data_IF_161469831108
#
_entry.id   IF_161469831108
#
_cell.length_a   1.000
_cell.length_b   1.000
_cell.length_c   1.000
_cell.angle_alpha   90.00
_cell.angle_beta   90.00
_cell.angle_gamma   90.00
#
_symmetry.space_group_name_H-M   'P 1'
#
loop_
_entity.id
_entity.type
_entity.pdbx_description
1 polymer ?
#
# COMPACT_ATOMS: atom_id res chain seq x y z
N UNK A 1 59.12 10.59 63.75
CA UNK A 1 57.38 11.33 63.95
C UNK A 1 57.09 12.48 62.69
N UNK A 2 56.05 11.52 62.39
CA UNK A 2 55.72 12.14 60.92
C UNK A 2 56.20 12.39 59.86
N UNK A 3 56.16 11.85 58.05
CA UNK A 3 54.38 11.91 57.81
C UNK A 3 55.17 10.74 56.62
N UNK A 4 53.47 10.17 56.49
CA UNK A 4 52.88 9.05 55.04
C UNK A 4 53.23 9.48 53.96
N UNK A 5 53.37 8.41 53.86
CA UNK A 5 53.42 8.02 52.09
C UNK A 5 52.34 8.74 51.37
N UNK A 6 52.74 9.55 50.46
CA UNK A 6 52.61 10.14 49.08
C UNK A 6 51.60 9.15 47.73
N UNK A 7 50.75 8.26 48.21
CA UNK A 7 50.45 7.32 47.49
C UNK A 7 49.01 8.37 46.91
N UNK A 8 49.11 9.16 45.53
CA UNK A 8 47.49 9.84 45.05
C UNK A 8 46.66 8.61 44.74
N UNK A 9 45.76 8.55 45.41
CA UNK A 9 44.91 7.60 44.95
C UNK A 9 44.43 8.03 43.91
N UNK A 10 44.26 7.53 42.37
CA UNK A 10 43.91 7.77 40.85
C UNK A 10 42.42 7.17 41.54
N UNK A 11 41.08 8.01 41.61
CA UNK A 11 39.59 7.71 41.87
C UNK A 11 39.74 7.54 40.05
N UNK A 12 39.24 6.23 39.52
CA UNK A 12 38.46 6.34 38.57
C UNK A 12 37.16 6.91 38.55
N UNK A 13 37.12 7.95 37.99
CA UNK A 13 35.80 8.83 38.02
C UNK A 13 35.50 7.84 36.95
N UNK A 14 34.49 6.64 36.82
CA UNK A 14 33.73 6.29 36.32
C UNK A 14 32.31 7.68 35.91
N UNK A 15 32.31 8.38 34.92
CA UNK A 15 31.99 9.14 34.21
C UNK A 15 30.59 8.45 33.74
N UNK A 16 29.72 8.89 34.88
CA UNK A 16 28.26 9.04 35.01
C UNK A 16 28.11 9.54 33.66
N UNK A 17 28.04 9.39 32.73
CA UNK A 17 27.02 10.12 31.60
C UNK A 17 25.29 10.10 32.11
N UNK A 18 25.04 11.27 31.98
CA UNK A 18 23.68 11.76 32.55
C UNK A 18 22.67 10.96 31.88
N UNK A 19 21.74 10.59 32.77
CA UNK A 19 20.85 9.92 32.10
C UNK A 19 20.32 10.90 30.93
N UNK A 20 20.15 10.14 29.94
CA UNK A 20 19.81 11.13 28.54
C UNK A 20 18.27 11.79 28.84
N UNK A 21 18.17 13.13 29.12
CA UNK A 21 16.93 13.60 29.22
C UNK A 21 15.63 13.20 28.15
N UNK A 22 14.63 12.95 28.29
CA UNK A 22 13.46 13.24 27.67
C UNK A 22 13.38 13.72 26.85
N UNK A 23 13.17 13.52 25.44
CA UNK A 23 13.00 14.79 24.23
C UNK A 23 11.81 14.89 24.62
N UNK A 24 11.16 16.33 24.40
CA UNK A 24 9.90 16.57 24.25
C UNK A 24 9.09 16.62 22.84
N UNK A 25 9.59 16.33 22.14
CA UNK A 25 9.26 16.18 20.99
C UNK A 25 9.02 14.83 21.10
N UNK A 26 9.34 13.30 21.91
CA UNK A 26 9.01 12.32 21.67
C UNK A 26 7.49 12.26 22.35
N UNK A 27 7.15 12.81 23.34
CA UNK A 27 5.90 12.92 24.11
C UNK A 27 5.36 13.30 22.94
N UNK A 28 5.24 14.45 22.37
CA UNK A 28 4.27 15.31 21.59
C UNK A 28 4.20 14.21 20.15
N UNK A 29 5.07 13.45 19.63
CA UNK A 29 5.09 12.01 19.00
C UNK A 29 3.71 11.15 19.27
N UNK A 30 3.90 10.69 20.49
CA UNK A 30 3.37 9.60 20.88
C UNK A 30 1.96 9.55 21.07
N UNK A 31 2.03 11.10 22.05
CA UNK A 31 0.81 11.34 21.98
C UNK A 31 -0.64 11.65 20.76
N UNK A 32 0.01 12.42 20.02
CA UNK A 32 -0.50 12.58 18.27
C UNK A 32 -0.40 11.32 18.01
N UNK A 33 0.53 10.00 18.20
CA UNK A 33 0.12 9.04 17.39
C UNK A 33 -0.86 8.26 17.76
N UNK A 34 -1.26 8.41 19.09
CA UNK A 34 -2.11 7.39 20.03
C UNK A 34 -3.48 8.07 19.88
N UNK A 35 -3.86 9.62 19.91
CA UNK A 35 -4.84 10.15 19.48
C UNK A 35 -5.23 10.03 17.91
N UNK A 36 -4.66 9.67 16.59
CA UNK A 36 -4.75 9.31 16.13
C UNK A 36 -5.33 7.58 15.51
N UNK A 37 -5.07 6.83 16.66
CA UNK A 37 -5.52 5.60 16.50
C UNK A 37 -6.49 5.27 17.52
N UNK A 38 -7.42 4.03 17.30
CA UNK A 38 -8.36 3.52 18.14
C UNK A 38 -7.27 1.73 18.34
N UNK A 39 -7.89 1.23 19.85
CA UNK A 39 -7.27 0.51 20.69
C UNK A 39 -8.46 -0.30 20.97
N UNK A 40 -9.07 -0.99 19.75
CA UNK A 40 -10.53 -1.61 20.72
C UNK A 40 -10.72 -2.62 21.68
N UNK A 41 -9.90 -3.24 21.62
CA UNK A 41 -9.08 -4.09 22.59
C UNK A 41 -8.57 -4.23 23.76
N UNK A 42 -8.01 -2.78 23.98
CA UNK A 42 -7.51 -2.55 25.19
C UNK A 42 -6.10 -2.89 25.21
N UNK A 43 -5.80 -3.18 24.20
CA UNK A 43 -4.13 -3.52 24.22
C UNK A 43 -2.81 -3.03 24.81
N UNK A 44 -3.56 -1.76 24.29
CA UNK A 44 -2.40 -0.64 24.82
C UNK A 44 -2.71 0.16 26.15
N UNK A 45 -2.60 -0.98 27.39
CA UNK A 45 -2.92 -0.43 28.69
C UNK A 45 -2.22 0.83 29.45
N UNK A 46 -0.81 0.54 28.86
CA UNK A 46 0.22 1.79 29.52
C UNK A 46 0.46 2.88 28.56
N UNK A 47 -0.74 3.10 27.58
CA UNK A 47 -0.23 4.29 26.79
C UNK A 47 -0.88 5.15 27.27
N UNK A 48 -0.53 6.35 28.25
CA UNK A 48 -1.07 7.57 28.82
C UNK A 48 -0.63 8.18 28.76
N UNK A 49 -0.79 9.78 28.92
CA UNK A 49 -0.05 10.86 28.18
C UNK A 49 1.14 10.89 29.70
N UNK A 50 1.35 10.19 31.10
CA UNK A 50 2.37 10.38 31.77
C UNK A 50 3.32 9.59 31.36
N UNK A 51 3.02 8.45 30.63
CA UNK A 51 4.11 7.12 30.20
C UNK A 51 4.61 7.67 28.54
N UNK A 52 4.23 8.67 27.88
CA UNK A 52 4.66 9.69 26.93
C UNK A 52 5.72 10.47 27.02
N UNK A 53 5.36 11.25 28.40
CA UNK A 53 6.15 12.03 28.90
C UNK A 53 8.01 11.84 29.19
N UNK A 54 7.35 10.65 29.22
CA UNK A 54 8.99 9.93 29.69
C UNK A 54 8.74 8.30 29.66
N UNK A 55 8.89 8.02 28.49
CA UNK A 55 8.57 6.87 27.93
C UNK A 55 9.87 5.87 27.74
N UNK A 56 11.14 6.16 28.62
CA UNK A 56 12.23 5.49 28.23
C UNK A 56 12.99 5.87 29.63
N UNK A 57 13.04 4.53 30.43
CA UNK A 57 14.11 4.43 31.63
C UNK A 57 15.45 3.10 31.45
N UNK A 58 16.43 4.29 30.69
CA UNK A 58 17.32 3.53 29.84
C UNK A 58 16.90 2.77 29.12
N UNK A 59 17.50 1.52 29.09
CA UNK A 59 16.97 0.23 28.11
C UNK A 59 15.54 0.18 27.86
N UNK A 60 14.87 0.49 28.98
CA UNK A 60 13.78 -0.54 29.42
C UNK A 60 12.61 0.69 29.00
N UNK A 61 11.18 0.10 28.27
CA UNK A 61 10.07 1.10 28.15
C UNK A 61 8.98 0.63 28.94
N UNK A 62 8.54 0.89 29.59
CA UNK A 62 6.58 0.52 29.56
C UNK A 62 5.58 0.66 28.95
N UNK A 63 5.76 1.20 27.82
CA UNK A 63 5.10 1.46 26.74
C UNK A 63 5.18 0.08 26.14
N UNK A 64 4.10 -0.65 25.99
CA UNK A 64 3.79 -1.95 24.47
C UNK A 64 4.23 -1.79 23.54
N UNK A 65 5.31 -2.59 23.06
CA UNK A 65 6.50 -2.27 21.96
C UNK A 65 7.38 -1.34 21.34
N UNK A 66 7.60 -0.80 22.34
CA UNK A 66 8.68 0.44 22.61
C UNK A 66 9.99 -0.20 23.21
N UNK A 67 10.81 0.03 22.57
CA UNK A 67 12.07 -0.24 23.18
C UNK A 67 13.11 1.22 22.94
N UNK A 68 13.99 1.06 23.99
CA UNK A 68 14.38 2.64 24.34
C UNK A 68 15.83 1.88 24.15
N UNK A 69 17.12 3.26 23.55
CA UNK A 69 18.50 2.95 23.52
C UNK A 69 18.83 4.63 23.95
N UNK A 70 19.52 4.98 24.96
CA UNK A 70 19.89 6.04 25.52
C UNK A 70 19.13 6.95 25.93
N UNK A 71 17.61 6.17 26.20
CA UNK A 71 16.89 7.15 27.02
C UNK A 71 15.68 7.67 25.84
N UNK A 72 15.95 7.22 24.64
CA UNK A 72 14.95 7.77 23.76
C UNK A 72 14.62 6.51 23.34
N UNK A 73 13.07 6.58 22.40
CA UNK A 73 12.65 5.24 22.02
C UNK A 73 13.33 5.19 20.21
N UNK A 74 13.71 4.15 19.47
CA UNK A 74 14.53 3.46 18.80
C UNK A 74 13.97 2.75 17.89
N UNK A 75 12.66 1.87 18.45
CA UNK A 75 12.21 1.24 18.05
C UNK A 75 10.39 0.73 18.50
N UNK A 76 9.81 1.57 17.98
CA UNK A 76 8.01 1.01 18.03
C UNK A 76 7.63 -0.78 17.22
N UNK A 77 7.28 -1.44 18.09
CA UNK A 77 6.94 -2.60 17.15
C UNK A 77 5.17 -3.17 18.24
N UNK A 78 4.32 -3.13 17.33
CA UNK A 78 3.13 -3.08 17.54
C UNK A 78 2.21 -3.88 16.99
N UNK A 79 2.67 -5.32 16.28
CA UNK A 79 2.22 -6.34 15.21
C UNK A 79 1.01 -6.49 15.71
N UNK A 80 -0.51 -7.27 15.22
CA UNK A 80 -1.16 -8.06 15.64
C UNK A 80 -2.08 -7.61 16.50
N UNK A 81 -2.22 -6.04 17.31
CA UNK A 81 -3.45 -5.53 18.34
C UNK A 81 -4.48 -5.07 17.48
N UNK A 82 -5.18 -5.28 16.38
CA UNK A 82 -6.15 -4.99 15.64
C UNK A 82 -6.50 -3.22 15.62
N UNK A 83 -5.32 -2.82 15.65
CA UNK A 83 -5.75 -1.70 16.21
C UNK A 83 -6.07 -0.48 14.81
N UNK A 84 -6.34 0.32 15.43
CA UNK A 84 -7.75 0.96 13.61
C UNK A 84 -6.88 2.75 14.19
N UNK A 85 -7.50 2.99 12.45
CA UNK A 85 -7.46 4.49 12.17
C UNK A 85 -6.25 5.03 11.30
N UNK A 86 -5.63 5.82 11.53
CA UNK A 86 -4.55 6.18 10.51
C UNK A 86 -3.39 6.10 11.46
N UNK A 87 -1.87 6.59 10.31
CA UNK A 87 -0.56 6.71 10.69
C UNK A 87 -0.72 8.20 11.01
N UNK A 88 -0.37 8.58 12.06
CA UNK A 88 -0.16 9.92 12.14
C UNK A 88 0.84 10.40 11.38
N UNK A 89 1.28 11.60 11.27
CA UNK A 89 2.39 12.66 10.54
C UNK A 89 3.59 12.77 12.06
N UNK A 90 2.41 12.83 12.85
CA UNK A 90 3.49 13.70 14.03
C UNK A 90 4.39 12.51 14.19
N UNK A 91 4.23 10.84 13.77
CA UNK A 91 5.23 9.96 14.42
C UNK A 91 6.56 10.43 14.02
N UNK A 92 6.76 11.36 12.60
CA UNK A 92 7.98 11.62 12.29
C UNK A 92 8.85 12.74 13.23
N UNK A 93 8.31 13.34 14.26
CA UNK A 93 8.87 13.75 15.25
C UNK A 93 10.02 13.11 16.61
N UNK A 94 9.53 11.38 16.71
CA UNK A 94 10.54 10.96 17.41
C UNK A 94 11.39 10.14 16.46
N UNK A 95 12.25 11.22 16.22
CA UNK A 95 14.15 11.05 15.29
C UNK A 95 14.77 10.33 15.82
N UNK A 96 14.73 9.23 16.81
CA UNK A 96 16.05 8.98 17.06
C UNK A 96 15.02 7.19 16.71
N UNK A 97 14.11 7.12 15.74
CA UNK A 97 13.47 6.00 15.51
C UNK A 97 14.30 5.06 14.68
N UNK A 98 14.76 3.89 14.32
CA UNK A 98 15.17 3.23 13.97
C UNK A 98 14.38 2.27 13.15
N UNK A 99 13.63 1.88 14.16
CA UNK A 99 12.23 0.64 13.75
C UNK A 99 10.63 1.10 14.07
N UNK A 100 10.41 1.16 12.64
CA UNK A 100 8.50 1.15 12.89
C UNK A 100 8.05 -0.04 12.25
N UNK A 101 7.39 -0.88 13.20
CA UNK A 101 6.27 -2.02 13.07
C UNK A 101 5.22 -2.46 13.23
N UNK A 102 4.24 -1.77 12.18
CA UNK A 102 2.62 -1.86 12.73
C UNK A 102 1.87 -2.61 11.88
N UNK A 103 2.23 -3.81 11.61
CA UNK A 103 2.03 -4.95 10.39
C UNK A 103 0.79 -5.59 11.28
N UNK A 104 -0.31 -6.00 10.23
CA UNK A 104 -1.09 -7.07 10.98
C UNK A 104 -1.61 -6.05 11.71
N UNK A 105 -2.54 -5.30 11.36
CA UNK A 105 -3.59 -4.19 12.08
C UNK A 105 -4.82 -4.02 11.06
N UNK A 106 -5.49 -2.66 11.22
CA UNK A 106 -6.65 -2.51 10.42
C UNK A 106 -6.21 -1.08 10.29
N UNK A 107 -5.12 0.11 9.89
CA UNK A 107 -5.17 1.08 9.85
C UNK A 107 -5.51 1.41 8.16
N UNK A 108 -5.64 2.54 8.18
CA UNK A 108 -6.26 2.95 7.05
C UNK A 108 -5.96 3.90 6.44
N UNK A 109 -5.96 5.11 5.25
CA UNK A 109 -5.17 6.46 4.83
C UNK A 109 -4.28 6.40 4.11
N UNK A 110 -3.28 6.76 4.06
CA UNK A 110 -2.18 7.13 3.17
C UNK A 110 -0.92 6.74 4.10
N UNK A 111 -0.18 6.12 3.45
CA UNK A 111 1.82 6.74 4.83
C UNK A 111 2.15 8.08 4.75
N UNK A 112 2.34 8.63 5.50
CA UNK A 112 2.64 9.73 5.77
C UNK A 112 4.03 10.48 4.92
N UNK A 113 3.45 11.24 3.83
CA UNK A 113 4.96 11.88 3.58
C UNK A 113 6.42 12.09 4.67
N UNK A 114 5.60 12.90 5.39
CA UNK A 114 6.44 13.41 6.85
C UNK A 114 7.84 12.30 7.35
N UNK A 115 7.06 10.82 7.14
CA UNK A 115 8.02 10.14 7.40
C UNK A 115 9.61 10.10 7.07
N UNK A 116 9.91 11.01 5.72
CA UNK A 116 11.27 11.62 5.62
C UNK A 116 11.81 11.53 6.62
N UNK A 117 11.30 12.37 7.43
CA UNK A 117 11.77 13.00 8.25
C UNK A 117 12.76 12.47 9.51
N UNK A 118 12.31 10.84 9.92
CA UNK A 118 12.91 9.69 10.49
C UNK A 118 14.07 9.48 9.62
N UNK A 119 15.43 9.93 9.79
CA UNK A 119 16.53 9.52 8.99
C UNK A 119 17.21 8.38 9.52
N UNK A 120 16.61 7.92 11.01
CA UNK A 120 17.32 7.68 11.11
C UNK A 120 17.03 5.69 10.92
N UNK A 121 15.50 5.57 10.23
CA UNK A 121 14.92 4.75 9.91
C UNK A 121 15.52 3.90 9.13
N UNK A 122 15.75 2.39 9.61
CA UNK A 122 16.28 1.10 8.81
C UNK A 122 15.43 0.36 8.69
N UNK A 123 14.03 0.09 8.87
CA UNK A 123 12.94 -1.07 9.34
C UNK A 123 10.94 0.08 9.06
N UNK A 124 10.85 -0.10 8.04
CA UNK A 124 9.41 0.32 7.73
C UNK A 124 8.97 -1.20 7.58
N UNK A 125 7.99 -1.52 8.27
CA UNK A 125 6.83 -2.60 7.92
C UNK A 125 5.31 -2.09 8.70
N UNK A 126 4.76 -1.85 7.44
CA UNK A 126 3.20 -1.57 7.37
C UNK A 126 2.57 -2.76 7.19
N UNK A 127 2.98 -4.05 6.75
CA UNK A 127 2.51 -4.86 5.97
C UNK A 127 0.98 -5.13 6.50
N UNK A 128 -0.16 -5.98 5.86
CA UNK A 128 -1.22 -6.26 6.06
C UNK A 128 -1.98 -5.46 7.50
N UNK A 129 -2.13 -4.55 6.73
CA UNK A 129 -2.90 -3.54 6.78
C UNK A 129 -4.01 -2.88 5.78
N UNK A 130 -4.66 -1.61 5.66
CA UNK A 130 -5.93 -1.30 4.85
C UNK A 130 -5.43 0.39 4.56
N UNK A 131 -3.87 0.51 4.12
CA UNK A 131 -3.45 1.45 3.73
C UNK A 131 -3.48 1.40 2.48
N UNK A 132 -3.72 3.09 1.92
CA UNK A 132 -4.24 3.27 0.64
C UNK A 132 -3.51 4.57 -0.20
N UNK A 133 -3.77 4.74 -1.60
CA UNK A 133 -3.02 5.99 -2.04
C UNK A 133 -1.82 5.30 -2.40
N UNK A 134 -0.65 6.00 -3.32
CA UNK A 134 0.34 6.17 -3.61
C UNK A 134 1.45 5.55 -2.77
N UNK A 135 2.39 5.16 -2.82
CA UNK A 135 3.36 5.01 -1.79
C UNK A 135 4.79 6.31 -1.96
N UNK A 136 4.82 7.17 -0.96
CA UNK A 136 5.72 8.43 -0.98
C UNK A 136 6.85 7.98 -1.21
N UNK A 137 7.59 8.95 -2.77
CA UNK A 137 8.41 8.87 -2.76
C UNK A 137 9.37 9.36 -1.61
N UNK A 138 9.54 10.55 -0.89
CA UNK A 138 9.71 11.18 -0.19
C UNK A 138 10.86 9.77 0.94
N UNK A 139 10.20 8.39 1.34
CA UNK A 139 10.67 7.46 1.71
C UNK A 139 12.06 7.38 1.60
N UNK A 140 12.55 7.70 0.01
CA UNK A 140 14.16 7.57 -0.59
C UNK A 140 14.70 8.43 0.09
N UNK A 141 14.48 9.63 1.11
CA UNK A 141 14.92 10.29 1.84
C UNK A 141 15.62 9.74 3.26
N UNK A 142 15.20 8.64 3.97
CA UNK A 142 15.36 7.54 4.52
C UNK A 142 16.43 7.02 4.06
N UNK A 143 17.90 7.50 3.91
CA UNK A 143 19.01 6.43 3.72
C UNK A 143 19.33 5.05 4.25
N UNK A 144 18.80 5.43 5.35
CA UNK A 144 19.49 3.90 6.38
C UNK A 144 17.97 2.91 6.13
N UNK A 145 17.07 3.08 5.36
CA UNK A 145 16.26 2.14 4.84
C UNK A 145 16.30 0.35 4.80
N UNK A 146 16.68 -0.74 5.07
CA UNK A 146 17.21 -1.54 5.28
C UNK A 146 16.03 -2.45 4.90
N UNK A 147 14.63 -2.44 5.44
CA UNK A 147 13.35 -3.09 5.15
C UNK A 147 12.55 -2.25 4.91
N UNK A 148 11.90 -2.32 3.99
CA UNK A 148 10.45 -1.55 3.18
C UNK A 148 9.44 -2.87 3.06
N UNK A 149 8.24 -3.37 3.83
CA UNK A 149 7.38 -4.28 3.98
C UNK A 149 6.08 -3.39 4.11
N UNK A 150 5.17 -3.39 2.62
CA UNK A 150 4.34 -2.39 2.43
C UNK A 150 3.19 -3.71 2.22
N UNK A 151 3.48 -5.34 2.06
CA UNK A 151 2.42 -6.02 1.37
C UNK A 151 1.35 -6.26 2.42
N UNK A 152 -0.12 -7.33 1.31
CA UNK A 152 -1.12 -7.08 1.90
C UNK A 152 -1.78 -5.75 2.36
N UNK A 153 -1.97 -4.67 1.57
CA UNK A 153 -2.77 -3.52 1.57
C UNK A 153 -3.67 -2.71 0.07
N UNK A 154 -3.86 -1.78 0.70
CA UNK A 154 -4.98 -1.29 -1.18
C UNK A 154 -4.13 -0.04 -1.46
N UNK A 155 -3.07 -0.21 -1.68
CA UNK A 155 -1.73 1.14 -1.91
C UNK A 155 -2.11 1.39 -4.10
N UNK A 156 -2.12 2.21 -4.43
CA UNK A 156 -2.07 2.45 -5.63
C UNK A 156 -1.15 3.36 -6.29
N UNK A 157 -1.21 3.21 -7.53
CA UNK A 157 -0.17 3.87 -8.47
C UNK A 157 0.98 2.93 -8.24
N UNK A 158 2.24 3.59 -9.17
CA UNK A 158 3.39 3.25 -9.55
C UNK A 158 4.60 3.42 -8.41
N UNK A 159 5.32 2.04 -8.58
CA UNK A 159 6.73 1.62 -7.60
C UNK A 159 7.75 3.39 -7.76
N UNK A 160 7.37 4.48 -6.33
CA UNK A 160 8.80 5.48 -6.74
C UNK A 160 9.62 4.74 -7.13
N UNK A 161 10.44 5.25 -8.38
CA UNK A 161 11.62 4.75 -8.71
C UNK A 161 13.08 5.55 -7.95
N UNK A 162 12.42 6.03 -7.62
CA UNK A 162 13.46 6.86 -5.97
C UNK A 162 14.27 5.87 -4.90
N UNK A 163 13.09 4.75 -4.53
CA UNK A 163 13.55 4.11 -3.94
C UNK A 163 14.85 2.95 -4.30
N UNK A 164 14.73 2.89 -5.81
CA UNK A 164 16.02 2.46 -5.97
C UNK A 164 17.18 3.08 -5.37
N UNK A 165 17.43 4.18 -5.11
CA UNK A 165 18.45 4.93 -4.72
C UNK A 165 18.69 4.67 -3.08
N UNK A 166 18.28 3.76 -2.58
CA UNK A 166 18.05 3.21 -0.95
C UNK A 166 19.47 1.89 -1.16
N UNK A 167 20.60 2.28 -0.97
CA UNK A 167 21.56 1.04 -1.52
C UNK A 167 21.29 0.17 -0.06
N UNK A 168 20.67 0.41 1.15
CA UNK A 168 21.08 -0.49 2.15
C UNK A 168 19.63 -1.30 1.85
N UNK A 169 19.20 -0.95 0.70
CA UNK A 169 17.43 -1.68 1.34
C UNK A 169 17.51 -3.48 0.46
N UNK A 170 17.67 -3.99 1.81
CA UNK A 170 17.74 -5.86 1.47
C UNK A 170 16.46 -6.15 1.35
N UNK A 171 15.43 -5.99 1.90
CA UNK A 171 13.78 -6.64 2.04
C UNK A 171 13.17 -5.54 1.48
N UNK A 172 12.64 -5.75 0.53
CA UNK A 172 11.41 -5.06 -0.42
C UNK A 172 10.38 -5.91 -0.64
N UNK A 173 9.12 -5.42 0.08
CA UNK A 173 8.09 -6.52 -0.82
C UNK A 173 6.74 -5.56 -0.38
N UNK A 174 6.20 -5.45 -1.90
CA UNK A 174 5.25 -4.93 -2.07
C UNK A 174 3.90 -5.13 -2.82
N UNK A 175 3.78 -7.09 -2.06
CA UNK A 175 2.86 -7.87 -2.96
C UNK A 175 1.40 -7.52 -2.79
N UNK A 176 0.48 -8.82 -3.24
CA UNK A 176 -0.92 -8.12 -2.62
C UNK A 176 -1.51 -6.83 -2.36
N UNK A 177 -1.34 -6.10 -3.17
CA UNK A 177 -1.61 -4.34 -3.60
C UNK A 177 -2.38 -4.34 -4.65
N UNK A 178 -2.69 -3.03 -4.84
CA UNK A 178 -3.00 -2.60 -6.54
C UNK A 178 -2.26 -1.69 -6.82
N UNK A 179 -1.23 -1.92 -6.96
CA UNK A 179 -0.01 -1.08 -7.53
C UNK A 179 -0.13 -1.46 -9.09
N UNK A 180 0.08 -0.68 -9.87
CA UNK A 180 0.38 -0.42 -11.48
C UNK A 180 1.32 0.41 -12.10
N UNK A 181 1.63 0.06 -13.75
CA UNK A 181 2.82 0.61 -14.29
C UNK A 181 4.16 -0.38 -14.08
N UNK A 182 5.41 0.04 -14.92
CA UNK A 182 6.39 -0.85 -14.74
C UNK A 182 7.09 -1.24 -13.44
N UNK A 183 7.39 -1.31 -12.89
CA UNK A 183 8.69 -2.18 -11.86
C UNK A 183 9.77 -1.40 -12.65
N UNK A 184 10.17 -0.27 -11.45
CA UNK A 184 11.58 0.22 -11.94
C UNK A 184 12.92 0.04 -12.15
N UNK A 185 13.15 -0.06 -12.54
CA UNK A 185 14.77 -0.75 -13.37
C UNK A 185 15.86 -0.50 -12.27
N UNK A 186 15.71 0.28 -11.17
CA UNK A 186 16.47 0.75 -10.05
C UNK A 186 16.01 0.10 -9.04
N UNK A 187 15.16 -0.84 -9.24
CA UNK A 187 14.57 -1.74 -8.15
C UNK A 187 14.51 -3.20 -8.79
N UNK A 188 13.78 -3.61 -10.17
CA UNK A 188 14.21 -4.63 -10.69
C UNK A 188 15.30 -5.36 -11.07
N UNK A 189 16.39 -4.76 -11.60
CA UNK A 189 17.30 -4.81 -11.79
C UNK A 189 19.00 -4.04 -11.02
N UNK A 190 18.82 -4.55 -10.27
CA UNK A 190 19.75 -4.30 -9.24
C UNK A 190 20.98 -4.05 -9.61
N UNK A 191 22.73 -3.55 -9.81
CA UNK A 191 23.90 -4.13 -10.19
C UNK A 191 24.16 -4.06 -9.03
N UNK A 192 25.71 -4.67 -9.41
CA UNK A 192 26.74 -4.53 -8.53
C UNK A 192 26.26 -5.94 -7.45
N UNK A 193 26.69 -5.78 -6.07
CA UNK A 193 26.64 -6.23 -4.64
C UNK A 193 25.18 -6.06 -4.43
N UNK A 194 24.42 -5.77 -4.89
CA UNK A 194 23.21 -5.12 -3.90
C UNK A 194 22.24 -6.20 -4.11
N UNK A 195 20.91 -6.34 -3.25
CA UNK A 195 20.29 -7.55 -2.93
C UNK A 195 19.01 -7.29 -4.44
N UNK A 196 19.11 -8.52 -4.92
CA UNK A 196 18.13 -8.63 -5.78
C UNK A 196 16.23 -9.32 -4.96
N UNK A 197 15.15 -8.44 -5.50
CA UNK A 197 14.01 -8.63 -4.91
C UNK A 197 13.63 -9.72 -5.79
N UNK A 198 12.91 -10.74 -5.21
CA UNK A 198 12.32 -11.80 -5.76
C UNK A 198 10.63 -11.24 -6.66
N UNK A 199 10.17 -11.90 -7.78
CA UNK A 199 9.38 -11.86 -7.97
C UNK A 199 8.09 -11.92 -7.36
N UNK A 200 7.96 -13.07 -6.14
CA UNK A 200 7.23 -13.00 -5.47
C UNK A 200 6.75 -11.31 -4.54
N UNK A 201 8.06 -10.63 -4.18
CA UNK A 201 7.97 -8.94 -3.52
C UNK A 201 6.92 -8.33 -4.12
N UNK A 202 6.57 -8.61 -5.75
CA UNK A 202 5.85 -7.79 -6.53
C UNK A 202 4.44 -8.65 -6.90
N UNK A 203 4.52 -9.69 -6.63
CA UNK A 203 3.32 -10.67 -6.71
C UNK A 203 1.63 -9.81 -6.24
N UNK A 204 0.41 -10.43 -7.10
CA UNK A 204 -0.67 -10.18 -6.53
C UNK A 204 -1.00 -8.34 -7.07
N UNK A 205 -0.21 -7.57 -7.52
CA UNK A 205 -0.88 -6.34 -8.57
C UNK A 205 -1.11 -6.63 -9.48
N UNK A 206 -2.37 -6.24 -9.98
CA UNK A 206 -2.68 -6.84 -11.19
C UNK A 206 -2.29 -6.19 -12.53
N UNK A 207 -1.85 -4.67 -12.25
CA UNK A 207 -1.40 -4.46 -13.14
C UNK A 207 -0.23 -3.67 -13.21
N UNK A 208 0.41 -4.21 -12.31
CA UNK A 208 2.25 -4.20 -12.27
C UNK A 208 2.82 -5.00 -13.34
N UNK A 209 4.07 -4.82 -13.99
CA UNK A 209 4.29 -5.42 -15.05
C UNK A 209 6.18 -5.08 -15.13
N UNK A 210 7.04 -5.81 -15.85
CA UNK A 210 8.49 -5.59 -15.88
C UNK A 210 9.07 -6.20 -15.01
N UNK A 211 10.74 -6.54 -15.34
CA UNK A 211 11.42 -7.46 -14.24
C UNK A 211 11.33 -7.53 -12.93
N UNK A 212 11.25 -8.10 -11.94
CA UNK A 212 11.17 -9.37 -11.84
C UNK A 212 10.09 -10.27 -12.63
N UNK A 213 9.13 -9.35 -12.76
CA UNK A 213 7.72 -9.80 -13.37
C UNK A 213 7.74 -10.07 -14.75
N UNK A 214 6.72 -10.49 -15.66
CA UNK A 214 6.22 -10.66 -17.10
C UNK A 214 6.20 -9.15 -17.64
N UNK A 215 6.08 -8.97 -18.92
CA UNK A 215 5.70 -7.73 -19.68
C UNK A 215 4.20 -7.72 -19.13
N UNK A 216 3.87 -6.05 -19.31
CA UNK A 216 2.33 -6.03 -19.57
C UNK A 216 1.62 -7.18 -20.16
N UNK A 217 0.34 -7.89 -19.55
CA UNK A 217 -0.46 -8.43 -19.43
C UNK A 217 -1.65 -7.79 -20.65
N UNK A 218 -1.37 -7.09 -22.00
CA UNK A 218 -2.41 -5.99 -22.40
C UNK A 218 -3.97 -7.32 -22.65
N UNK A 219 -4.60 -7.15 -22.15
CA UNK A 219 -6.12 -7.06 -22.72
C UNK A 219 -6.87 -6.75 -23.60
N UNK A 220 -6.05 -7.01 -24.85
CA UNK A 220 -6.49 -6.71 -25.92
C UNK A 220 -7.26 -7.75 -26.43
N UNK A 221 -8.78 -7.54 -26.84
CA UNK A 221 -9.97 -8.53 -27.07
C UNK A 221 -8.83 -9.67 -27.83
N UNK A 222 -9.37 -10.97 -27.54
CA UNK A 222 -8.71 -11.67 -28.02
C UNK A 222 -9.43 -12.22 -29.48
N UNK A 223 -8.73 -11.91 -30.62
CA UNK A 223 -8.83 -12.14 -32.37
C UNK A 223 -10.48 -12.93 -31.99
N UNK A 224 -10.12 -14.33 -31.10
CA UNK A 224 -11.34 -15.24 -31.39
C UNK A 224 -12.73 -14.51 -30.97
N UNK A 225 -12.56 -13.19 -30.27
CA UNK A 225 -13.52 -12.61 -30.22
C UNK A 225 -14.39 -11.48 -30.66
N UNK A 226 -13.11 -11.00 -31.21
CA UNK A 226 -13.07 -10.07 -32.33
C UNK A 226 -14.06 -10.16 -33.89
N UNK A 227 -13.63 -11.89 -34.09
CA UNK A 227 -13.92 -12.62 -35.29
C UNK A 227 -15.62 -13.02 -35.12
N UNK A 228 -15.77 -13.68 -33.61
CA UNK A 228 -16.91 -14.08 -33.11
C UNK A 228 -18.10 -12.69 -33.15
N UNK A 229 -17.43 -11.85 -32.85
CA UNK A 229 -18.69 -10.52 -32.57
C UNK A 229 -18.75 -10.29 -34.26
N UNK A 230 -18.21 -10.27 -34.91
CA UNK A 230 -18.07 -10.04 -36.73
C UNK A 230 -18.84 -11.18 -37.68
N UNK A 231 -18.59 -12.08 -37.30
CA UNK A 231 -19.44 -12.89 -37.55
C UNK A 231 -20.87 -13.22 -37.39
N UNK A 232 -21.67 -13.12 -35.67
CA UNK A 232 -22.19 -12.88 -35.20
C UNK A 232 -23.59 -11.70 -36.00
N UNK A 233 -22.81 -10.00 -35.79
CA UNK A 233 -23.23 -9.15 -36.39
C UNK A 233 -23.65 -9.47 -37.74
N UNK A 234 -22.75 -10.21 -38.43
CA UNK A 234 -23.13 -10.43 -40.01
C UNK A 234 -24.75 -11.20 -39.85
N UNK A 235 -24.45 -12.37 -39.06
CA UNK A 235 -25.47 -13.13 -39.54
C UNK A 235 -27.02 -12.70 -38.63
N UNK A 236 -26.82 -11.99 -37.75
CA UNK A 236 -27.71 -11.54 -37.11
C UNK A 236 -28.81 -10.25 -38.06
N UNK A 237 -27.66 -9.83 -39.31
CA UNK A 237 -28.37 -8.71 -40.12
C UNK A 237 -28.99 -9.58 -41.22
N UNK A 238 -28.02 -10.86 -41.74
CA UNK A 238 -28.95 -11.59 -42.75
C UNK A 238 -30.14 -11.63 -42.21
N UNK A 239 -30.55 -12.51 -40.97
CA UNK A 239 -31.45 -12.74 -40.22
C UNK A 239 -32.88 -11.81 -40.38
N UNK A 240 -32.39 -10.55 -39.94
CA UNK A 240 -33.26 -9.30 -40.05
C UNK A 240 -33.53 -8.70 -41.21
N UNK A 241 -32.25 -8.51 -41.96
CA UNK A 241 -32.67 -8.62 -43.16
C UNK A 241 -33.95 -9.53 -44.23
N UNK A 242 -33.78 -10.80 -43.93
CA UNK A 242 -34.95 -11.83 -44.53
C UNK A 242 -36.16 -11.96 -44.23
N UNK A 243 -36.03 -11.93 -42.07
CA UNK A 243 -37.74 -11.68 -42.25
C UNK A 243 -38.43 -10.22 -42.48
N UNK A 244 -37.68 -8.92 -42.58
CA UNK A 244 -38.43 -7.89 -43.07
C UNK A 244 -39.06 -7.85 -44.47
N UNK A 245 -38.02 -8.35 -45.16
CA UNK A 245 -38.59 -9.40 -46.72
C UNK A 245 -39.66 -10.21 -46.82
N UNK A 246 -39.67 -11.25 -45.88
CA UNK A 246 -40.58 -12.07 -45.31
C UNK A 246 -42.13 -11.75 -45.17
N UNK A 247 -42.03 -10.36 -44.23
CA UNK A 247 -43.27 -9.68 -43.70
C UNK A 247 -44.01 -8.83 -44.77
N UNK A 248 -42.85 -8.37 -45.43
CA UNK A 248 -43.30 -7.32 -46.40
C UNK A 248 -43.74 -7.99 -47.47
N UNK A 249 -43.60 -9.13 -48.09
CA UNK A 249 -44.01 -9.84 -49.33
C UNK A 249 -45.73 -10.60 -48.37
N UNK A 250 -45.17 -11.05 -47.71
CA UNK A 250 -46.82 -11.48 -47.03
C UNK A 250 -47.91 -10.60 -46.61
N UNK A 251 -47.66 -9.06 -46.49
CA UNK A 251 -48.16 -8.07 -46.26
C UNK A 251 -48.60 -7.69 -47.80
N UNK A 252 -47.78 -7.57 -49.02
CA UNK A 252 -47.96 -7.21 -50.18
C UNK A 252 -48.96 -8.46 -51.18
N UNK A 253 -48.91 -10.13 -50.68
CA UNK A 253 -49.83 -10.72 -50.98
C UNK A 253 -51.53 -10.47 -50.30
N UNK A 254 -51.59 -10.69 -49.07
CA UNK A 254 -52.64 -10.26 -48.42
C UNK A 254 -53.41 -8.83 -48.92
N UNK A 255 -52.24 -7.46 -49.23
CA UNK A 255 -53.13 -6.66 -50.17
C UNK A 255 -53.89 -6.43 -51.42
N UNK A 256 -53.22 -7.18 -52.63
CA UNK A 256 -53.43 -8.14 -53.48
C UNK A 256 -54.82 -8.92 -53.66
N UNK A 257 -54.84 -9.81 -52.71
CA UNK A 257 -56.17 -10.94 -52.38
C UNK A 257 -57.29 -10.08 -51.88
N UNK A 258 -57.11 -8.87 -51.02
CA UNK A 258 -58.05 -8.30 -50.36
C UNK A 258 -58.48 -7.39 -51.87
N UNK A 259 -57.67 -6.15 -52.28
CA UNK A 259 -57.76 -5.93 -53.81
C UNK A 259 -59.25 -6.62 -54.79
N UNK A 260 -58.61 -7.99 -54.99
CA UNK A 260 -59.25 -8.91 -55.79
C UNK A 260 -60.91 -8.98 -55.11
N UNK A 261 -60.94 -9.76 -53.79
CA UNK A 261 -62.07 -9.70 -52.92
C UNK A 261 -63.03 -8.27 -53.13
N UNK A 262 -62.59 -7.12 -52.97
CA UNK A 262 -63.39 -6.13 -53.54
C UNK A 262 -63.33 -5.22 -54.73
N UNK A 263 -62.91 -6.24 -55.56
CA UNK A 263 -63.13 -6.61 -57.11
C UNK A 263 -64.38 -7.42 -57.46
N UNK A 264 -64.33 -8.01 -56.94
CA UNK A 264 -65.52 -9.37 -56.47
C UNK A 264 -66.57 -9.28 -56.42
N UNK A 265 -66.74 -8.32 -55.32
CA UNK A 265 -67.96 -8.29 -54.03
C UNK A 265 -68.88 -6.55 -54.82
N UNK A 266 -68.27 -5.76 -55.93
CA UNK A 266 -68.53 -4.56 -56.39
C UNK A 266 -69.11 -4.96 -57.46
N UNK A 267 -68.83 -6.29 -58.59
CA UNK A 267 -69.45 -7.07 -59.64
C UNK A 267 -70.87 -8.01 -58.95
N UNK A 268 -71.45 -7.86 -57.83
CA UNK A 268 -72.79 -8.59 -57.77
C UNK A 268 -73.85 -7.41 -57.50
N UNK A 269 -74.61 -7.22 -58.44
CA UNK A 269 -75.87 -6.40 -58.18
C UNK A 269 -76.97 -6.78 -57.18
N UNK A 270 -77.71 -6.64 -56.35
CA UNK A 270 -78.53 -6.87 -54.98
C UNK A 270 -79.52 -7.05 -55.91
N UNK A 271 -80.45 -8.13 -56.33
CA UNK A 271 -81.73 -8.59 -56.24
C UNK A 271 -82.73 -9.25 -55.29
#
# INVERSE_FOLDING_TARGET
>A
MGFFKLTRLLMLMCAFLPPSAPDPNDESCLTKFFESMEDPNHNLMNWTKPTFANPCSGFFSNLVGATCNNGRIYKLSLPNLDLRGSISPYLSNCTNLQSLDLSNNSFTGFIPTELQYLLNLAVLNLSANRLSATIPPSLAMCAYLNVIDLHHNTLTGSIPPQLGSLVRLSVFDVSDNKLSGPIPASLGNRTGNLPRFNASSYSGNKDLYGYPLGPMRSKGLSVVVIVGIGLGSGLLSLVLSFTVVCVWLRVTENRMAAEQEGKITQLMPEY
#
